data_IF_305780472757
#
_entry.id   IF_305780472757
#
_cell.length_a   1.000
_cell.length_b   1.000
_cell.length_c   1.000
_cell.angle_alpha   90.00
_cell.angle_beta   90.00
_cell.angle_gamma   90.00
#
_symmetry.space_group_name_H-M   'P 1'
#
loop_
_entity.id
_entity.type
_entity.pdbx_description
1 polymer ?
2 water ?
#
# COMPACT_ATOMS: atom_id res chain seq x y z
N UNK A 1 10.82 -18.23 -2.92
CA UNK A 1 11.81 -17.75 -1.91
C UNK A 1 11.96 -16.25 -2.01
N UNK A 2 12.68 -15.66 -1.06
CA UNK A 2 13.45 -16.40 -0.05
C UNK A 2 12.65 -17.05 1.11
N UNK A 3 11.34 -16.81 1.11
CA UNK A 3 10.38 -17.27 2.11
C UNK A 3 9.31 -18.15 1.45
N UNK A 4 8.82 -19.17 2.15
CA UNK A 4 7.60 -19.85 1.72
C UNK A 4 6.37 -19.04 2.15
N UNK A 5 5.43 -18.86 1.23
CA UNK A 5 4.26 -18.00 1.47
C UNK A 5 2.94 -18.71 1.12
N UNK A 6 1.91 -18.41 1.90
CA UNK A 6 0.62 -19.06 1.77
C UNK A 6 -0.44 -17.98 1.63
N UNK A 7 -1.43 -18.22 0.78
CA UNK A 7 -2.58 -17.32 0.68
C UNK A 7 -3.25 -17.14 2.04
N UNK A 8 -3.40 -15.89 2.48
CA UNK A 8 -4.15 -15.60 3.70
C UNK A 8 -5.60 -15.27 3.37
N UNK A 9 -5.84 -14.84 2.13
CA UNK A 9 -7.18 -14.76 1.55
C UNK A 9 -7.04 -14.80 0.02
N UNK A 10 -8.15 -15.07 -0.67
CA UNK A 10 -8.17 -15.09 -2.14
C UNK A 10 -7.68 -13.79 -2.79
N UNK A 11 -6.88 -13.89 -3.86
CA UNK A 11 -6.37 -12.68 -4.49
C UNK A 11 -7.50 -11.89 -5.15
N UNK A 12 -7.34 -10.57 -5.26
CA UNK A 12 -8.21 -9.76 -6.11
C UNK A 12 -7.54 -9.69 -7.48
N UNK A 13 -8.22 -10.21 -8.49
CA UNK A 13 -7.62 -10.40 -9.79
C UNK A 13 -8.25 -9.39 -10.74
N UNK A 14 -7.41 -8.63 -11.44
CA UNK A 14 -7.87 -7.51 -12.28
C UNK A 14 -8.84 -6.54 -11.60
N UNK A 15 -8.48 -6.01 -10.41
CA UNK A 15 -9.38 -5.07 -9.76
C UNK A 15 -9.43 -3.73 -10.51
N UNK A 16 -10.63 -3.16 -10.57
CA UNK A 16 -10.88 -1.92 -11.27
C UNK A 16 -10.61 -0.76 -10.33
N UNK A 17 -9.84 0.23 -10.80
CA UNK A 17 -9.50 1.43 -10.03
C UNK A 17 -10.53 2.55 -10.26
N UNK A 18 -10.96 3.26 -9.19
CA UNK A 18 -10.60 3.15 -7.76
C UNK A 18 -11.13 1.85 -7.13
N UNK A 19 -10.30 1.21 -6.32
CA UNK A 19 -10.66 -0.05 -5.70
C UNK A 19 -10.76 0.08 -4.18
N UNK A 20 -11.85 -0.43 -3.61
CA UNK A 20 -12.02 -0.53 -2.15
C UNK A 20 -12.46 -1.95 -1.88
N UNK A 21 -11.67 -2.66 -1.08
CA UNK A 21 -11.99 -4.02 -0.72
C UNK A 21 -11.56 -4.38 0.68
N UNK A 22 -12.08 -5.51 1.19
CA UNK A 22 -11.72 -5.94 2.54
C UNK A 22 -10.34 -6.58 2.66
N UNK A 23 -9.73 -6.37 3.83
CA UNK A 23 -8.68 -7.24 4.33
C UNK A 23 -9.33 -8.07 5.44
N UNK A 24 -9.59 -9.34 5.12
CA UNK A 24 -10.41 -10.23 5.93
C UNK A 24 -9.70 -10.63 7.22
N UNK A 25 -10.32 -10.29 8.36
CA UNK A 25 -9.70 -10.50 9.67
C UNK A 25 -8.85 -9.32 10.11
N UNK A 26 -8.66 -8.35 9.21
CA UNK A 26 -7.84 -7.17 9.46
C UNK A 26 -6.39 -7.50 9.18
N UNK A 27 -5.53 -6.49 9.08
CA UNK A 27 -4.08 -6.72 8.99
C UNK A 27 -3.58 -7.52 10.19
N UNK A 28 -2.66 -8.46 9.94
CA UNK A 28 -2.03 -9.27 11.00
C UNK A 28 -0.51 -9.30 10.78
N UNK A 29 0.28 -9.54 11.84
CA UNK A 29 1.75 -9.55 11.72
C UNK A 29 2.18 -10.60 10.72
N UNK A 30 3.08 -10.23 9.81
CA UNK A 30 3.66 -11.19 8.88
C UNK A 30 2.94 -11.25 7.55
N UNK A 31 1.85 -10.48 7.43
CA UNK A 31 1.09 -10.38 6.19
C UNK A 31 1.84 -9.56 5.14
N UNK A 32 1.86 -10.09 3.91
CA UNK A 32 2.37 -9.37 2.75
C UNK A 32 1.21 -9.13 1.79
N UNK A 33 0.94 -7.85 1.54
CA UNK A 33 -0.08 -7.42 0.60
C UNK A 33 0.69 -6.92 -0.62
N UNK A 34 0.49 -7.59 -1.75
CA UNK A 34 1.27 -7.34 -2.96
C UNK A 34 0.34 -6.86 -4.06
N UNK A 35 0.67 -5.70 -4.58
CA UNK A 35 -0.04 -5.12 -5.69
C UNK A 35 0.88 -5.17 -6.90
N UNK A 36 0.35 -5.75 -7.96
CA UNK A 36 1.07 -5.88 -9.22
C UNK A 36 0.28 -5.07 -10.23
N UNK A 37 0.91 -4.04 -10.81
CA UNK A 37 0.17 -3.12 -11.68
C UNK A 37 1.04 -2.31 -12.61
N UNK A 38 0.45 -1.25 -13.16
CA UNK A 38 1.15 -0.36 -14.09
C UNK A 38 0.86 1.09 -13.73
N UNK A 39 1.92 1.87 -13.56
CA UNK A 39 1.81 3.31 -13.44
C UNK A 39 1.43 3.86 -14.81
N UNK A 40 0.41 4.72 -14.86
CA UNK A 40 -0.01 5.32 -16.12
C UNK A 40 1.10 6.18 -16.74
N UNK A 41 0.97 6.46 -18.04
CA UNK A 41 2.02 7.13 -18.80
C UNK A 41 2.13 8.62 -18.45
N UNK A 42 1.04 9.17 -17.92
CA UNK A 42 0.98 10.59 -17.56
C UNK A 42 0.51 10.73 -16.11
N UNK A 43 1.04 9.86 -15.26
CA UNK A 43 0.70 9.81 -13.85
C UNK A 43 1.13 11.09 -13.12
N UNK A 44 0.25 11.61 -12.27
CA UNK A 44 0.57 12.75 -11.40
C UNK A 44 0.82 12.24 -9.99
N UNK A 45 -0.11 11.40 -9.51
CA UNK A 45 -0.06 10.71 -8.20
C UNK A 45 -0.86 9.40 -8.21
N UNK A 46 -0.56 8.51 -7.27
CA UNK A 46 -1.53 7.47 -6.89
C UNK A 46 -1.57 7.22 -5.39
N UNK A 47 -2.57 6.48 -4.94
CA UNK A 47 -2.74 6.26 -3.51
C UNK A 47 -3.06 4.81 -3.18
N UNK A 48 -2.34 4.29 -2.19
CA UNK A 48 -2.72 3.06 -1.50
C UNK A 48 -2.96 3.37 0.00
N UNK A 49 -4.20 3.16 0.45
CA UNK A 49 -4.60 3.38 1.84
C UNK A 49 -4.97 2.08 2.55
N UNK A 50 -4.41 1.91 3.75
CA UNK A 50 -4.79 0.84 4.68
C UNK A 50 -5.61 1.52 5.77
N UNK A 51 -6.90 1.20 5.83
CA UNK A 51 -7.82 2.00 6.64
C UNK A 51 -8.83 1.16 7.39
N UNK A 52 -9.41 1.74 8.46
CA UNK A 52 -10.53 1.12 9.17
C UNK A 52 -11.80 1.57 8.53
N UNK A 53 -12.46 0.65 7.84
CA UNK A 53 -13.77 0.89 7.23
C UNK A 53 -13.69 1.69 5.92
N UNK A 54 -14.84 1.77 5.24
CA UNK A 54 -15.00 2.38 3.93
C UNK A 54 -14.90 3.91 3.94
N UNK A 55 -15.03 4.56 5.10
CA UNK A 55 -15.11 6.04 5.10
C UNK A 55 -13.82 6.78 4.79
N UNK A 56 -12.67 6.20 5.10
CA UNK A 56 -11.40 6.91 4.88
C UNK A 56 -11.08 8.00 5.89
N UNK A 57 -11.87 8.08 6.97
CA UNK A 57 -11.56 8.93 8.12
C UNK A 57 -10.33 8.46 8.90
N UNK A 58 -10.13 7.14 8.98
CA UNK A 58 -9.03 6.57 9.74
C UNK A 58 -8.16 5.71 8.86
N UNK A 59 -7.02 6.27 8.43
CA UNK A 59 -6.08 5.62 7.52
C UNK A 59 -4.81 5.35 8.32
N UNK A 60 -4.58 4.09 8.67
CA UNK A 60 -3.37 3.71 9.41
C UNK A 60 -2.12 4.05 8.63
N UNK A 61 -2.17 3.90 7.31
CA UNK A 61 -0.99 4.13 6.45
C UNK A 61 -1.46 4.47 5.04
N UNK A 62 -1.06 5.67 4.62
CA UNK A 62 -1.42 6.28 3.35
C UNK A 62 -0.12 6.32 2.57
N UNK A 63 -0.11 5.67 1.41
CA UNK A 63 1.08 5.55 0.57
C UNK A 63 0.80 6.28 -0.75
N UNK A 64 1.50 7.40 -0.97
CA UNK A 64 1.12 8.37 -1.98
C UNK A 64 2.28 8.88 -2.84
N UNK A 65 2.69 8.07 -3.83
CA UNK A 65 3.68 8.52 -4.83
C UNK A 65 3.21 9.77 -5.60
N UNK A 66 4.11 10.75 -5.76
CA UNK A 66 3.83 12.02 -6.42
C UNK A 66 4.90 12.32 -7.45
N UNK A 67 4.50 12.30 -8.73
CA UNK A 67 5.39 12.64 -9.85
C UNK A 67 5.41 14.16 -9.97
N UNK A 68 5.95 14.81 -8.94
CA UNK A 68 5.95 16.26 -8.80
C UNK A 68 7.24 16.66 -8.17
N UNK A 69 7.72 17.83 -8.59
CA UNK A 69 8.95 18.42 -8.06
C UNK A 69 10.11 17.41 -8.03
N UNK A 70 10.27 16.62 -9.10
CA UNK A 70 11.38 15.66 -9.16
C UNK A 70 11.00 14.22 -8.80
N UNK A 71 9.94 14.06 -8.01
CA UNK A 71 9.46 12.72 -7.68
C UNK A 71 9.74 12.37 -6.23
N UNK A 72 8.67 12.16 -5.48
CA UNK A 72 8.78 11.77 -4.08
C UNK A 72 7.54 11.00 -3.63
N UNK A 73 7.66 10.29 -2.50
CA UNK A 73 6.54 9.56 -1.93
C UNK A 73 6.24 10.05 -0.51
N UNK A 74 4.95 10.35 -0.28
CA UNK A 74 4.41 10.68 1.03
C UNK A 74 3.85 9.43 1.71
N UNK A 75 4.24 9.25 2.96
CA UNK A 75 3.63 8.29 3.86
C UNK A 75 3.10 9.08 5.07
N UNK A 76 1.83 8.85 5.39
CA UNK A 76 1.17 9.56 6.47
C UNK A 76 0.07 8.69 7.08
N UNK A 77 -0.51 9.17 8.18
CA UNK A 77 -1.59 8.52 8.90
C UNK A 77 -2.71 9.53 9.04
N UNK A 78 -3.96 9.07 8.90
CA UNK A 78 -5.12 9.92 9.18
C UNK A 78 -5.94 9.35 10.34
N UNK A 79 -6.22 10.21 11.30
CA UNK A 79 -7.02 9.85 12.47
C UNK A 79 -8.19 10.79 12.65
N UNK A 80 -9.38 10.23 12.85
CA UNK A 80 -10.58 11.06 13.01
C UNK A 80 -10.64 12.21 11.98
N UNK A 81 -10.34 11.88 10.72
CA UNK A 81 -10.34 12.86 9.62
C UNK A 81 -9.14 13.79 9.57
N UNK A 82 -8.15 13.61 10.46
CA UNK A 82 -7.00 14.53 10.51
C UNK A 82 -5.64 13.89 10.19
N UNK A 83 -4.96 14.48 9.22
CA UNK A 83 -3.62 14.04 8.82
C UNK A 83 -2.55 14.35 9.87
N UNK A 84 -1.65 13.40 10.11
CA UNK A 84 -0.49 13.68 10.97
C UNK A 84 0.68 14.29 10.20
N UNK A 85 1.89 14.27 10.80
CA UNK A 85 3.09 14.73 10.13
C UNK A 85 3.51 13.77 9.01
N UNK A 86 3.74 14.33 7.82
CA UNK A 86 4.15 13.54 6.68
C UNK A 86 5.59 13.03 6.81
N UNK A 87 5.83 11.86 6.20
CA UNK A 87 7.15 11.29 5.97
C UNK A 87 7.42 11.24 4.46
N UNK A 88 8.30 12.14 4.01
CA UNK A 88 8.60 12.27 2.59
C UNK A 88 9.90 11.59 2.21
N UNK A 89 9.79 10.50 1.44
CA UNK A 89 10.94 9.84 0.85
C UNK A 89 11.24 10.54 -0.46
N UNK A 90 12.36 11.24 -0.47
CA UNK A 90 12.73 12.06 -1.58
C UNK A 90 13.33 11.24 -2.71
N UNK A 91 12.52 10.30 -3.19
CA UNK A 91 12.88 9.42 -4.30
C UNK A 91 11.61 8.84 -4.95
N UNK A 92 11.66 8.65 -6.27
CA UNK A 92 10.55 8.06 -7.00
C UNK A 92 10.97 6.72 -7.66
N UNK A 93 10.55 5.57 -7.07
CA UNK A 93 10.86 4.20 -7.50
C UNK A 93 9.87 3.62 -8.52
N UNK A 94 8.85 4.40 -8.86
CA UNK A 94 7.93 4.07 -9.94
C UNK A 94 8.29 4.88 -11.19
N UNK A 95 7.85 4.41 -12.35
CA UNK A 95 8.17 5.08 -13.61
C UNK A 95 6.91 5.11 -14.46
N UNK A 96 6.66 6.25 -15.10
CA UNK A 96 5.44 6.46 -15.87
C UNK A 96 5.29 5.43 -16.99
N UNK A 97 4.11 4.83 -17.05
CA UNK A 97 3.77 3.84 -18.07
C UNK A 97 4.36 2.46 -17.85
N UNK A 98 5.04 2.25 -16.72
CA UNK A 98 5.82 1.04 -16.50
C UNK A 98 5.22 0.17 -15.42
N UNK A 99 5.32 -1.17 -15.57
CA UNK A 99 4.84 -2.10 -14.55
C UNK A 99 5.69 -2.14 -13.25
N UNK A 100 5.01 -2.38 -12.13
CA UNK A 100 5.66 -2.45 -10.83
C UNK A 100 5.11 -3.60 -9.99
N UNK A 101 5.90 -4.02 -9.01
CA UNK A 101 5.44 -4.93 -7.95
C UNK A 101 5.53 -4.18 -6.60
N UNK A 102 4.37 -3.82 -6.05
CA UNK A 102 4.37 -3.06 -4.82
C UNK A 102 3.95 -3.96 -3.67
N UNK A 103 4.87 -4.16 -2.74
CA UNK A 103 4.63 -5.07 -1.66
C UNK A 103 4.75 -4.45 -0.26
N UNK A 104 3.69 -4.59 0.54
CA UNK A 104 3.61 -4.06 1.91
C UNK A 104 3.69 -5.20 2.89
N UNK A 105 4.73 -5.21 3.72
CA UNK A 105 4.88 -6.24 4.73
C UNK A 105 4.58 -5.68 6.13
N UNK A 106 3.70 -6.38 6.87
CA UNK A 106 3.30 -5.97 8.21
C UNK A 106 4.15 -6.69 9.25
N UNK A 107 5.07 -5.95 9.85
CA UNK A 107 5.79 -6.40 11.03
C UNK A 107 5.11 -5.81 12.28
N UNK A 108 5.59 -6.20 13.45
CA UNK A 108 5.04 -5.77 14.74
C UNK A 108 5.17 -4.26 15.02
N UNK A 109 6.30 -3.66 14.66
CA UNK A 109 6.55 -2.22 14.90
C UNK A 109 6.35 -1.34 13.67
N UNK A 110 6.46 -1.93 12.47
CA UNK A 110 6.41 -1.14 11.25
C UNK A 110 5.91 -1.91 10.05
N UNK A 111 5.49 -1.15 9.04
CA UNK A 111 5.35 -1.63 7.68
C UNK A 111 6.73 -1.52 7.01
N UNK A 112 7.14 -2.56 6.27
CA UNK A 112 8.25 -2.46 5.31
C UNK A 112 7.62 -2.44 3.93
N UNK A 113 8.11 -1.58 3.04
CA UNK A 113 7.55 -1.44 1.69
C UNK A 113 8.60 -1.77 0.63
N UNK A 114 8.28 -2.76 -0.20
CA UNK A 114 9.16 -3.17 -1.29
C UNK A 114 8.59 -2.68 -2.61
N UNK A 115 9.41 -1.98 -3.39
CA UNK A 115 9.02 -1.67 -4.76
C UNK A 115 9.96 -2.44 -5.68
N UNK A 116 9.38 -3.30 -6.52
CA UNK A 116 10.12 -4.13 -7.48
C UNK A 116 11.14 -5.05 -6.81
N UNK A 117 10.72 -5.68 -5.71
CA UNK A 117 11.55 -6.57 -4.90
C UNK A 117 12.68 -5.88 -4.11
N UNK A 118 12.87 -4.57 -4.28
CA UNK A 118 13.89 -3.83 -3.50
C UNK A 118 13.22 -3.00 -2.40
N UNK A 119 13.85 -2.96 -1.24
CA UNK A 119 13.35 -2.18 -0.10
C UNK A 119 13.23 -0.70 -0.48
N UNK A 120 12.08 -0.09 -0.22
CA UNK A 120 11.89 1.33 -0.51
C UNK A 120 11.75 2.20 0.76
N UNK A 121 10.70 1.99 1.56
CA UNK A 121 10.57 2.67 2.87
C UNK A 121 10.05 1.79 3.99
N UNK A 122 10.38 2.20 5.20
CA UNK A 122 9.74 1.67 6.37
C UNK A 122 8.80 2.76 6.92
N UNK A 123 7.73 2.33 7.58
CA UNK A 123 6.78 3.25 8.15
C UNK A 123 6.29 2.67 9.47
N UNK A 124 6.70 3.32 10.56
CA UNK A 124 6.36 2.87 11.90
C UNK A 124 4.87 3.07 12.21
N UNK A 125 4.24 2.04 12.77
CA UNK A 125 2.83 2.09 13.15
C UNK A 125 2.61 3.24 14.12
N UNK A 126 1.69 4.14 13.76
CA UNK A 126 1.24 5.22 14.63
C UNK A 126 -0.01 4.82 15.40
N UNK A 127 -0.75 3.87 14.84
CA UNK A 127 -2.02 3.38 15.40
C UNK A 127 -2.00 1.86 15.23
N UNK A 128 -2.86 1.11 15.97
CA UNK A 128 -2.80 -0.36 15.79
C UNK A 128 -3.22 -0.81 14.38
N UNK A 129 -2.47 -1.78 13.84
CA UNK A 129 -2.68 -2.33 12.49
C UNK A 129 -3.80 -3.36 12.37
N UNK A 130 -4.15 -4.04 13.46
CA UNK A 130 -5.21 -5.07 13.41
C UNK A 130 -6.58 -4.44 13.16
N UNK A 131 -6.67 -3.14 13.43
CA UNK A 131 -7.93 -2.41 13.21
C UNK A 131 -8.12 -2.08 11.72
N UNK A 132 -7.10 -2.27 10.89
CA UNK A 132 -7.25 -2.06 9.44
C UNK A 132 -7.94 -3.26 8.78
N UNK A 133 -9.07 -3.03 8.13
CA UNK A 133 -9.81 -4.08 7.45
C UNK A 133 -10.16 -3.73 5.99
N UNK A 134 -9.51 -2.69 5.47
CA UNK A 134 -9.87 -2.12 4.19
C UNK A 134 -8.63 -1.63 3.44
N UNK A 135 -8.51 -2.05 2.18
CA UNK A 135 -7.53 -1.46 1.29
C UNK A 135 -8.28 -0.60 0.26
N UNK A 136 -7.81 0.62 0.08
CA UNK A 136 -8.34 1.50 -0.95
C UNK A 136 -7.20 1.98 -1.86
N UNK A 137 -7.38 1.78 -3.16
CA UNK A 137 -6.38 2.09 -4.17
C UNK A 137 -7.05 3.04 -5.15
N UNK A 138 -6.38 4.15 -5.46
CA UNK A 138 -6.92 5.12 -6.42
C UNK A 138 -5.80 5.86 -7.12
N UNK A 139 -6.15 6.59 -8.17
CA UNK A 139 -5.20 7.52 -8.79
C UNK A 139 -4.68 7.00 -10.11
N UNK A 140 -3.49 7.46 -10.48
CA UNK A 140 -2.99 7.24 -11.83
C UNK A 140 -2.27 5.90 -11.98
N UNK A 141 -3.05 4.83 -11.87
CA UNK A 141 -2.55 3.47 -12.05
C UNK A 141 -3.61 2.49 -12.57
N UNK A 142 -3.11 1.37 -13.08
CA UNK A 142 -3.89 0.19 -13.40
C UNK A 142 -3.31 -0.93 -12.52
N UNK A 143 -4.16 -1.89 -12.14
CA UNK A 143 -3.73 -3.05 -11.37
C UNK A 143 -4.10 -4.31 -12.08
N UNK A 144 -3.23 -5.31 -11.97
CA UNK A 144 -3.49 -6.62 -12.58
C UNK A 144 -3.90 -7.65 -11.53
N UNK A 145 -3.34 -7.53 -10.31
CA UNK A 145 -3.82 -8.26 -9.13
C UNK A 145 -3.29 -7.74 -7.78
N UNK A 146 -3.98 -8.15 -6.72
CA UNK A 146 -3.54 -7.91 -5.35
C UNK A 146 -3.51 -9.28 -4.64
N UNK A 147 -2.40 -9.60 -3.99
CA UNK A 147 -2.29 -10.86 -3.26
C UNK A 147 -2.11 -10.61 -1.78
N UNK A 148 -2.58 -11.55 -0.98
CA UNK A 148 -2.43 -11.51 0.47
C UNK A 148 -1.81 -12.82 0.89
N UNK A 149 -0.61 -12.76 1.46
CA UNK A 149 0.14 -13.95 1.83
C UNK A 149 0.76 -13.84 3.21
N UNK A 150 0.91 -14.99 3.84
CA UNK A 150 1.53 -15.07 5.14
C UNK A 150 2.65 -16.12 5.10
N UNK A 151 3.56 -16.07 6.07
CA UNK A 151 4.58 -17.11 6.24
C UNK A 151 4.04 -18.33 7.00
N UNK A 152 2.83 -18.19 7.54
CA UNK A 152 2.14 -19.27 8.20
C UNK A 152 1.24 -20.06 7.25
#
# INVERSE_FOLDING_TARGET
>A
GSMALFSAQSPYINPIIPFTGPIQGGLQEGLQVTLQGTTKSFAQRFVVNFQNSFNGNDIAFHFNPRFEEGGYVVCNTKQNGQWGPEERKMQMPFQKGMPFELCFLVQRSEFKVMVNKKFFVQYQHRVPYHLVDTIAVSGCLKLSFITFQTQNFRPAHQA
#
